data_IF_827527063896
#
_entry.id   IF_827527063896
#
_cell.length_a   1.000
_cell.length_b   1.000
_cell.length_c   1.000
_cell.angle_alpha   90.00
_cell.angle_beta   90.00
_cell.angle_gamma   90.00
#
_symmetry.space_group_name_H-M   'P 1'
#
loop_
_entity.id
_entity.type
_entity.pdbx_description
1 polymer ?
#
# COMPACT_ATOMS: atom_id res chain seq x y z
N UNK A 1 13.73 12.26 38.56
CA UNK A 1 12.66 12.14 37.25
C UNK A 1 13.19 12.09 35.71
N UNK A 2 13.60 11.08 35.24
CA UNK A 2 13.81 10.80 33.99
C UNK A 2 12.65 10.86 32.67
N UNK A 3 13.23 12.70 31.96
CA UNK A 3 12.10 13.05 30.64
C UNK A 3 11.89 12.11 29.83
N UNK A 4 10.79 11.68 29.35
CA UNK A 4 10.17 10.85 28.21
C UNK A 4 10.42 11.63 27.15
N UNK A 5 11.17 11.47 26.23
CA UNK A 5 11.15 11.45 25.09
C UNK A 5 10.28 11.14 24.04
N UNK A 6 9.39 11.87 23.44
CA UNK A 6 8.20 11.65 22.42
C UNK A 6 8.98 10.69 21.22
N UNK A 7 8.95 9.56 21.39
CA UNK A 7 9.18 8.62 19.85
C UNK A 7 8.80 9.05 18.68
N UNK A 8 8.94 9.90 17.87
CA UNK A 8 8.66 10.31 16.74
C UNK A 8 8.78 9.18 15.73
N UNK A 9 7.77 9.49 15.10
CA UNK A 9 7.51 8.00 14.14
C UNK A 9 8.34 8.43 13.04
N UNK A 10 9.30 7.40 12.64
CA UNK A 10 10.14 7.61 11.58
C UNK A 10 9.51 7.54 10.12
N UNK A 11 8.58 8.22 9.63
CA UNK A 11 8.02 8.54 8.21
C UNK A 11 9.23 8.09 7.18
N UNK A 12 9.04 6.73 7.01
CA UNK A 12 9.76 6.21 5.54
C UNK A 12 9.25 6.54 4.32
N UNK A 13 10.26 7.98 3.76
CA UNK A 13 10.65 8.23 2.90
C UNK A 13 10.92 7.19 1.89
N UNK A 14 9.82 6.61 1.16
CA UNK A 14 11.12 5.49 0.18
C UNK A 14 11.26 6.05 -1.00
N UNK A 15 12.56 6.68 -1.44
CA UNK A 15 12.66 7.87 -2.20
C UNK A 15 12.91 6.25 -3.32
N UNK A 16 12.03 6.54 -4.34
CA UNK A 16 11.99 5.71 -5.49
C UNK A 16 13.53 6.07 -6.40
N UNK A 17 14.37 5.65 -6.30
CA UNK A 17 15.69 5.93 -6.89
C UNK A 17 16.41 4.60 -7.29
N UNK A 18 16.00 4.08 -8.50
CA UNK A 18 16.74 2.68 -9.02
C UNK A 18 15.60 2.10 -10.16
N UNK A 19 16.48 1.51 -11.32
CA UNK A 19 15.95 1.40 -12.86
C UNK A 19 14.60 0.13 -12.20
N UNK A 20 13.40 0.46 -12.27
CA UNK A 20 12.12 -0.14 -12.17
C UNK A 20 12.48 -1.53 -13.25
N UNK A 21 12.73 -2.86 -12.28
CA UNK A 21 12.66 -3.93 -13.29
C UNK A 21 10.87 -3.88 -12.80
N UNK A 22 10.52 -3.93 -14.04
CA UNK A 22 9.03 -4.21 -14.27
C UNK A 22 8.37 -5.64 -14.16
N UNK A 23 8.14 -6.03 -12.91
CA UNK A 23 7.28 -7.39 -12.86
C UNK A 23 6.52 -7.49 -13.48
N UNK A 24 6.39 -8.65 -13.74
CA UNK A 24 4.97 -8.93 -14.65
C UNK A 24 3.74 -8.55 -13.98
N UNK A 25 2.71 -8.06 -14.94
CA UNK A 25 1.21 -7.80 -14.66
C UNK A 25 1.01 -8.69 -13.15
N UNK A 26 0.11 -7.94 -12.73
CA UNK A 26 -0.63 -8.27 -11.80
C UNK A 26 -1.87 -7.86 -11.09
N UNK A 27 -3.21 -8.55 -11.49
CA UNK A 27 -4.40 -7.51 -10.96
C UNK A 27 -4.46 -7.85 -9.13
N UNK A 28 -5.17 -7.28 -8.77
CA UNK A 28 -5.81 -7.13 -7.06
C UNK A 28 -5.98 -8.95 -6.55
N UNK A 29 -4.88 -9.49 -5.65
CA UNK A 29 -5.23 -10.59 -5.73
C UNK A 29 -6.17 -10.91 -4.56
N UNK A 30 -7.21 -12.30 -4.76
CA UNK A 30 -8.31 -12.54 -3.73
C UNK A 30 -7.61 -13.12 -2.82
N UNK A 31 -7.95 -12.06 -1.61
CA UNK A 31 -7.69 -12.25 0.09
C UNK A 31 -8.09 -13.67 0.13
N UNK A 32 -8.87 -13.87 -0.18
CA UNK A 32 -9.23 -16.00 0.14
C UNK A 32 -8.17 -16.79 0.09
N UNK A 33 -7.11 -16.20 -1.00
CA UNK A 33 -5.77 -17.04 -1.87
C UNK A 33 -5.14 -16.88 -0.80
N UNK A 34 -4.50 -16.44 0.62
CA UNK A 34 -4.27 -16.54 1.14
C UNK A 34 -4.30 -16.58 2.94
N UNK A 35 -4.09 -17.63 3.79
CA UNK A 35 -4.24 -17.90 4.82
C UNK A 35 -2.82 -17.07 5.67
N UNK A 36 -3.58 -15.61 6.47
CA UNK A 36 -2.28 -15.50 7.74
C UNK A 36 -2.11 -16.31 8.59
N UNK A 37 -0.89 -16.67 9.05
CA UNK A 37 -0.42 -17.70 9.68
C UNK A 37 -0.05 -18.62 9.20
N UNK A 38 -0.23 -19.08 8.02
CA UNK A 38 -0.50 -20.80 7.31
C UNK A 38 0.38 -20.38 5.66
N UNK A 39 0.16 -19.74 5.07
CA UNK A 39 0.61 -19.48 3.55
C UNK A 39 2.11 -19.22 4.34
N UNK A 40 3.13 -19.60 3.33
CA UNK A 40 4.84 -19.50 3.83
C UNK A 40 5.13 -18.33 2.34
N UNK A 41 6.05 -18.39 2.62
CA UNK A 41 7.32 -17.55 2.19
C UNK A 41 7.29 -17.77 0.72
N UNK A 42 7.95 -19.41 0.35
CA UNK A 42 8.03 -20.12 -0.60
C UNK A 42 6.49 -20.61 -1.17
N UNK A 43 5.92 -20.37 -1.06
CA UNK A 43 4.14 -20.38 -1.77
C UNK A 43 4.22 -18.97 -2.30
N UNK A 44 4.31 -17.87 -2.24
CA UNK A 44 4.27 -16.51 -2.38
C UNK A 44 5.32 -16.46 -3.47
N UNK A 45 6.76 -16.98 -3.26
CA UNK A 45 7.65 -16.74 -4.24
C UNK A 45 7.35 -18.00 -5.60
N UNK A 46 6.89 -18.78 -5.45
CA UNK A 46 6.28 -19.86 -6.33
C UNK A 46 5.17 -18.95 -7.39
N UNK A 47 4.12 -18.42 -6.13
CA UNK A 47 3.14 -17.76 -7.28
C UNK A 47 3.85 -16.54 -8.36
N UNK A 48 4.40 -15.64 -7.57
CA UNK A 48 4.80 -14.39 -7.77
C UNK A 48 6.22 -14.06 -8.33
N UNK A 49 7.24 -15.00 -8.64
CA UNK A 49 8.36 -15.24 -8.79
C UNK A 49 9.62 -14.38 -7.95
N UNK A 50 10.25 -13.70 -8.08
CA UNK A 50 11.22 -12.80 -7.95
C UNK A 50 10.85 -11.46 -7.35
N UNK A 51 11.05 -10.68 -6.18
CA UNK A 51 10.29 -9.55 -5.70
C UNK A 51 11.17 -8.58 -6.26
N UNK A 52 10.53 -7.43 -6.25
CA UNK A 52 11.02 -6.51 -6.89
C UNK A 52 11.83 -5.56 -5.67
N UNK A 53 11.80 -5.73 -4.59
CA UNK A 53 12.38 -5.42 -3.52
C UNK A 53 11.71 -6.50 -2.43
N UNK A 54 13.11 -6.69 -1.24
CA UNK A 54 12.88 -7.29 -0.08
C UNK A 54 13.22 -6.33 1.41
N UNK A 55 12.59 -6.45 2.13
CA UNK A 55 13.53 -5.73 3.77
C UNK A 55 13.41 -6.44 4.76
N UNK A 56 13.85 -6.48 5.41
CA UNK A 56 13.58 -7.31 7.26
C UNK A 56 13.57 -5.92 8.48
N UNK A 57 12.52 -6.36 8.92
CA UNK A 57 12.75 -5.20 10.65
C UNK A 57 12.68 -5.90 11.24
N UNK A 58 12.63 -5.28 12.89
CA UNK A 58 12.43 -5.87 13.89
C UNK A 58 10.82 -5.39 14.37
N UNK A 59 9.58 -5.58 14.75
CA UNK A 59 8.31 -5.26 15.43
C UNK A 59 8.18 -6.15 16.24
N UNK A 60 8.65 -5.32 17.91
CA UNK A 60 8.05 -5.71 18.93
C UNK A 60 9.09 -7.09 19.10
N UNK A 61 10.66 -6.67 18.83
CA UNK A 61 11.47 -7.71 18.76
C UNK A 61 11.76 -9.47 18.06
N UNK A 62 10.09 -9.14 17.35
CA UNK A 62 10.45 -10.26 16.37
C UNK A 62 10.61 -9.94 14.96
N UNK A 63 11.58 -10.45 14.19
CA UNK A 63 12.03 -10.46 12.23
C UNK A 63 10.84 -10.66 11.63
N UNK A 64 10.51 -9.75 10.94
CA UNK A 64 9.59 -9.08 9.91
C UNK A 64 10.52 -8.81 8.35
N UNK A 65 10.18 -10.03 7.65
CA UNK A 65 10.54 -9.99 5.92
C UNK A 65 9.67 -9.04 5.29
N UNK A 66 9.79 -8.42 4.95
CA UNK A 66 8.58 -7.88 3.82
C UNK A 66 9.29 -8.02 2.49
N UNK A 67 8.39 -8.83 1.63
CA UNK A 67 8.44 -8.60 -0.16
C UNK A 67 7.73 -8.06 -0.62
N UNK A 68 8.48 -7.31 -1.68
CA UNK A 68 7.26 -6.00 -2.24
C UNK A 68 7.50 -6.73 -3.50
N UNK A 69 6.39 -6.97 -4.81
CA UNK A 69 6.31 -6.90 -5.93
C UNK A 69 5.49 -5.35 -6.26
N UNK A 70 6.18 -5.11 -7.92
CA UNK A 70 5.44 -3.72 -8.33
C UNK A 70 5.41 -4.07 -9.79
N UNK A 71 4.49 -3.23 -10.29
CA UNK A 71 3.93 -3.06 -11.53
C UNK A 71 4.20 -2.13 -11.98
N UNK A 72 4.03 -1.09 -13.20
CA UNK A 72 4.09 -0.27 -13.90
C UNK A 72 4.16 -0.29 -15.25
N UNK A 73 3.05 0.22 -15.73
CA UNK A 73 2.65 0.71 -17.12
C UNK A 73 3.43 1.97 -18.08
N UNK A 74 4.34 1.47 -18.59
CA UNK A 74 4.99 3.04 -19.14
C UNK A 74 4.33 3.65 -20.24
N UNK A 75 3.39 3.37 -20.81
CA UNK A 75 2.47 3.97 -21.85
C UNK A 75 1.87 5.09 -21.58
N UNK A 76 1.91 5.97 -20.60
CA UNK A 76 1.55 6.90 -20.47
C UNK A 76 2.40 7.96 -19.68
N UNK A 77 1.63 9.00 -19.61
CA UNK A 77 2.43 10.09 -18.77
C UNK A 77 2.61 10.48 -17.15
N UNK A 78 1.17 9.86 -17.11
CA UNK A 78 0.11 9.55 -15.29
C UNK A 78 1.21 8.02 -15.20
N UNK A 79 2.00 7.76 -14.77
CA UNK A 79 2.58 5.92 -15.55
C UNK A 79 1.79 5.43 -13.74
N UNK A 80 0.59 4.66 -13.70
CA UNK A 80 -0.48 3.81 -13.01
C UNK A 80 0.76 2.60 -12.83
N UNK A 81 0.57 2.34 -11.28
CA UNK A 81 1.77 1.57 -10.91
C UNK A 81 0.49 0.89 -9.97
N UNK A 82 0.87 -0.28 -9.81
CA UNK A 82 0.29 -1.31 -8.78
C UNK A 82 1.36 -1.87 -8.11
N UNK A 83 1.24 -2.04 -6.74
CA UNK A 83 2.17 -2.56 -5.67
C UNK A 83 1.62 -4.07 -4.41
N UNK A 84 2.23 -4.88 -4.38
CA UNK A 84 1.39 -6.04 -3.45
C UNK A 84 3.25 -6.24 -2.31
N UNK A 85 2.95 -6.07 -1.19
CA UNK A 85 3.62 -6.58 -0.08
C UNK A 85 3.01 -7.40 0.55
N UNK A 86 4.44 -8.41 0.85
CA UNK A 86 3.90 -9.90 1.82
C UNK A 86 4.81 -9.18 2.95
N UNK A 87 4.00 -9.87 3.97
CA UNK A 87 5.11 -9.42 5.47
C UNK A 87 4.89 -10.58 6.31
N UNK A 88 6.15 -11.74 6.61
CA UNK A 88 6.31 -12.62 7.11
C UNK A 88 7.10 -12.81 8.56
N UNK A 89 6.42 -13.83 9.16
CA UNK A 89 7.04 -14.12 10.63
C UNK A 89 7.52 -15.86 10.47
N UNK A 90 9.06 -16.04 10.73
CA UNK A 90 9.08 -17.41 10.77
C UNK A 90 8.92 -18.01 9.91
N UNK A 91 8.79 -17.47 8.17
CA UNK A 91 8.43 -18.34 7.47
C UNK A 91 7.03 -17.69 6.93
N UNK A 92 6.44 -17.48 8.02
CA UNK A 92 4.54 -17.82 7.61
C UNK A 92 4.32 -15.99 7.29
N UNK A 93 3.42 -16.23 6.35
CA UNK A 93 2.84 -14.74 5.97
C UNK A 93 2.04 -14.34 7.43
N UNK A 94 2.16 -12.84 7.91
CA UNK A 94 1.85 -12.00 8.51
C UNK A 94 0.56 -10.53 8.58
N UNK A 95 0.78 -10.51 7.23
CA UNK A 95 -0.23 -9.96 6.23
C UNK A 95 0.47 -9.49 5.02
N UNK A 96 -0.42 -8.48 4.21
CA UNK A 96 0.03 -8.78 2.84
C UNK A 96 -1.02 -6.97 2.49
N UNK A 97 -0.54 -6.56 1.58
CA UNK A 97 -1.42 -4.99 1.33
C UNK A 97 -1.04 -4.91 -0.42
N UNK A 98 -2.15 -4.47 -1.11
CA UNK A 98 -2.27 -4.53 -2.71
C UNK A 98 -2.47 -2.69 -2.83
N UNK A 99 -1.70 -2.01 -3.08
CA UNK A 99 -1.72 -0.21 -3.96
C UNK A 99 -1.77 -0.19 -4.99
N UNK A 100 -2.96 0.51 -5.78
CA UNK A 100 -2.96 0.45 -7.14
C UNK A 100 -3.39 1.95 -7.08
N UNK A 101 -2.75 2.68 -8.35
CA UNK A 101 -3.25 3.84 -9.11
C UNK A 101 -3.99 3.61 -10.56
N UNK A 102 -4.01 2.57 -11.01
CA UNK A 102 -5.36 1.91 -11.93
C UNK A 102 -7.08 2.12 -11.63
N UNK A 103 -7.74 3.10 -12.08
CA UNK A 103 -8.94 3.37 -11.89
C UNK A 103 -9.87 1.61 -11.86
N UNK A 104 -9.48 1.04 -12.99
CA UNK A 104 -10.23 -0.74 -12.58
C UNK A 104 -10.10 -0.99 -11.65
N UNK A 105 -9.08 -1.11 -10.57
CA UNK A 105 -8.68 -1.69 -9.27
C UNK A 105 -9.38 -1.50 -8.08
N UNK A 106 -10.45 0.17 -8.13
CA UNK A 106 -11.21 -0.07 -7.23
C UNK A 106 -10.89 0.01 -5.99
N UNK A 107 -9.79 0.61 -5.50
CA UNK A 107 -8.80 0.73 -4.55
C UNK A 107 -9.57 1.93 -3.39
N UNK A 108 -10.18 2.78 -3.92
CA UNK A 108 -10.49 4.17 -3.31
C UNK A 108 -11.31 3.84 -2.14
N UNK A 109 -11.83 4.56 -0.98
CA UNK A 109 -12.49 4.10 -0.20
C UNK A 109 -12.69 5.63 0.55
N UNK A 110 -14.41 5.39 1.22
CA UNK A 110 -15.01 6.95 2.04
C UNK A 110 -14.34 6.87 3.23
N UNK A 111 -13.61 8.53 3.26
CA UNK A 111 -13.38 8.63 4.53
C UNK A 111 -14.24 9.41 5.46
N UNK A 112 -14.93 9.93 4.47
CA UNK A 112 -16.25 10.13 5.48
C UNK A 112 -16.76 8.93 6.62
N UNK A 113 -16.74 7.94 6.30
CA UNK A 113 -16.96 6.89 6.88
C UNK A 113 -16.51 6.54 8.37
N UNK A 114 -14.94 6.94 8.16
CA UNK A 114 -14.41 7.27 9.48
C UNK A 114 -15.14 7.82 10.52
N UNK A 115 -15.91 8.82 10.69
CA UNK A 115 -16.03 9.40 11.81
C UNK A 115 -17.54 9.14 12.28
N UNK A 116 -18.00 7.71 11.80
CA UNK A 116 -18.84 6.79 12.31
C UNK A 116 -17.73 5.18 12.91
N UNK A 117 -16.76 5.33 12.80
CA UNK A 117 -16.24 4.24 13.34
C UNK A 117 -15.57 4.65 15.19
N UNK A 118 -16.17 3.89 15.69
CA UNK A 118 -15.67 4.28 17.51
C UNK A 118 -14.99 3.37 17.89
N UNK A 119 -14.00 3.78 18.70
CA UNK A 119 -13.10 2.82 19.53
C UNK A 119 -14.01 2.26 20.52
N UNK A 120 -13.65 0.61 21.15
CA UNK A 120 -14.21 0.37 21.98
C UNK A 120 -15.45 -0.40 21.70
N UNK A 121 -15.95 0.41 20.55
CA UNK A 121 -17.55 -0.08 20.08
C UNK A 121 -17.46 -0.92 18.85
N UNK A 122 -17.14 -0.30 17.77
CA UNK A 122 -17.41 -0.47 16.39
C UNK A 122 -16.88 -1.81 15.91
N UNK A 123 -17.41 -3.02 15.57
CA UNK A 123 -16.88 -4.03 15.60
C UNK A 123 -16.28 -4.57 14.09
N UNK A 124 -15.45 -5.15 13.37
CA UNK A 124 -14.78 -5.47 12.27
C UNK A 124 -15.70 -5.18 11.27
N UNK A 125 -16.91 -6.41 11.23
CA UNK A 125 -17.73 -6.63 10.76
C UNK A 125 -18.52 -4.95 10.28
N UNK A 126 -18.70 -4.54 11.13
CA UNK A 126 -19.22 -2.99 11.35
C UNK A 126 -18.26 -2.42 10.31
N UNK A 127 -17.39 -1.80 10.46
CA UNK A 127 -16.20 -1.60 9.72
C UNK A 127 -16.18 -1.54 8.41
N UNK A 128 -15.78 -2.59 7.75
CA UNK A 128 -16.22 -3.49 6.95
C UNK A 128 -17.29 -3.14 6.13
N UNK A 129 -18.41 -2.77 6.80
CA UNK A 129 -19.83 -2.24 6.07
C UNK A 129 -19.70 -0.98 5.87
N UNK A 130 -19.31 -0.12 6.41
CA UNK A 130 -18.45 1.04 6.66
C UNK A 130 -17.97 1.55 5.21
N UNK A 131 -16.47 0.96 5.51
CA UNK A 131 -15.58 1.31 4.24
C UNK A 131 -15.15 0.40 3.37
N UNK A 132 -16.19 -0.97 2.89
CA UNK A 132 -15.62 -1.38 2.12
C UNK A 132 -14.79 -2.78 2.42
N UNK A 133 -13.98 -3.07 1.14
CA UNK A 133 -13.00 -4.60 1.49
C UNK A 133 -11.75 -3.63 1.60
N UNK A 134 -11.07 -4.06 3.02
CA UNK A 134 -9.70 -4.19 3.06
C UNK A 134 -8.58 -4.21 1.71
N UNK A 135 -7.86 -3.42 1.09
CA UNK A 135 -6.91 -3.61 0.37
C UNK A 135 -5.85 -4.77 0.97
N UNK A 136 -5.44 -4.82 2.14
CA UNK A 136 -4.97 -5.62 3.30
C UNK A 136 -5.04 -6.27 4.32
N UNK A 137 -4.68 -6.88 4.85
CA UNK A 137 -4.99 -7.75 6.27
C UNK A 137 -3.87 -8.46 6.76
N UNK A 138 -3.57 -8.21 8.32
CA UNK A 138 -2.41 -7.75 9.11
C UNK A 138 -2.77 -8.78 10.19
N UNK A 139 -1.94 -9.66 10.95
CA UNK A 139 -2.21 -9.95 12.13
C UNK A 139 -0.71 -9.78 12.76
N UNK A 140 -0.59 -9.84 14.32
CA UNK A 140 0.20 -9.87 14.73
C UNK A 140 1.52 -10.91 14.37
N UNK A 141 3.02 -10.73 14.59
CA UNK A 141 4.02 -9.78 14.25
C UNK A 141 3.77 -8.59 13.38
N UNK A 142 3.15 -7.89 13.19
CA UNK A 142 3.39 -7.09 12.02
C UNK A 142 3.46 -5.03 12.47
N UNK A 143 3.55 -4.28 11.58
CA UNK A 143 3.64 -3.21 12.12
C UNK A 143 2.54 -2.39 12.12
N UNK A 144 1.32 -3.07 11.46
CA UNK A 144 -0.22 -2.32 11.53
C UNK A 144 -0.53 -3.23 12.75
N UNK A 145 -0.26 -4.37 13.30
CA UNK A 145 -0.68 -5.12 14.79
C UNK A 145 0.64 -5.90 15.27
N UNK A 146 0.62 -4.84 16.10
CA UNK A 146 2.14 -4.84 17.03
C UNK A 146 1.86 -5.30 18.26
N UNK A 147 1.01 -5.90 18.83
CA UNK A 147 0.55 -6.77 19.66
C UNK A 147 -0.43 -8.41 19.40
N UNK A 148 -0.11 -9.06 20.58
CA UNK A 148 -0.99 -10.28 20.11
C UNK A 148 -2.06 -10.44 20.45
N UNK A 149 -2.27 -11.41 19.38
CA UNK A 149 -4.09 -10.97 19.71
C UNK A 149 -4.62 -10.06 18.53
N UNK A 150 -3.58 -8.57 18.37
CA UNK A 150 -4.44 -7.84 17.37
C UNK A 150 -4.14 -8.60 15.89
N UNK A 151 -4.99 -7.87 15.01
CA UNK A 151 -5.53 -7.72 13.62
C UNK A 151 -5.12 -6.05 13.00
N UNK A 152 -5.07 -5.83 11.54
CA UNK A 152 -5.24 -4.77 11.11
C UNK A 152 -5.85 -4.64 9.60
N UNK A 153 -6.97 -4.38 9.61
CA UNK A 153 -7.48 -4.11 8.20
C UNK A 153 -6.55 -2.56 7.47
N UNK A 154 -6.16 -2.69 6.25
CA UNK A 154 -5.63 -1.81 5.56
C UNK A 154 -6.35 -1.45 4.24
N UNK A 155 -6.75 -0.15 4.20
CA UNK A 155 -6.83 0.33 3.42
C UNK A 155 -6.20 1.26 2.64
N UNK A 156 -5.63 1.07 1.05
CA UNK A 156 -4.51 1.79 0.46
C UNK A 156 -4.98 2.09 -1.02
N UNK A 157 -4.85 3.39 -1.24
CA UNK A 157 -5.48 4.31 -2.55
C UNK A 157 -4.05 5.24 -2.88
N UNK A 158 -3.88 5.29 -4.30
CA UNK A 158 -2.99 6.28 -4.86
C UNK A 158 -4.01 6.78 -6.47
N UNK A 159 -3.69 7.68 -6.17
CA UNK A 159 -4.42 8.67 -7.30
C UNK A 159 -3.72 9.29 -8.22
N UNK A 160 -3.09 9.78 -9.23
CA UNK A 160 -1.93 10.68 -10.01
C UNK A 160 -2.72 11.51 -11.04
N UNK A 161 -2.72 12.75 -10.32
CA UNK A 161 -3.17 13.73 -11.42
C UNK A 161 -2.23 14.89 -11.96
N UNK A 162 -2.94 15.19 -13.88
CA UNK A 162 -1.75 16.24 -14.24
C UNK A 162 -2.73 17.37 -13.40
N UNK A 163 -1.02 18.32 -13.01
CA UNK A 163 -1.93 20.04 -12.90
C UNK A 163 -2.13 20.68 -14.04
N UNK A 164 -3.17 21.48 -13.91
CA UNK A 164 -3.16 22.36 -15.21
C UNK A 164 -2.43 22.98 -16.00
N UNK A 165 -1.23 23.42 -15.72
CA UNK A 165 0.04 23.85 -16.46
C UNK A 165 0.77 22.75 -17.06
N UNK A 166 0.29 21.43 -16.85
CA UNK A 166 0.26 20.50 -17.80
C UNK A 166 2.19 19.86 -17.69
N UNK A 167 2.99 20.59 -17.01
CA UNK A 167 4.04 20.28 -16.57
C UNK A 167 4.41 19.40 -15.29
N UNK A 168 3.43 19.18 -14.72
CA UNK A 168 3.62 18.76 -13.05
C UNK A 168 2.68 17.74 -12.78
N UNK A 169 3.32 16.57 -12.57
CA UNK A 169 2.23 15.33 -12.01
C UNK A 169 1.93 15.28 -10.37
N UNK A 170 0.78 15.75 -9.89
CA UNK A 170 0.91 15.37 -8.55
C UNK A 170 0.35 13.83 -8.15
N UNK A 171 0.60 13.17 -7.30
CA UNK A 171 0.09 11.67 -6.62
C UNK A 171 -0.16 11.88 -5.19
N UNK A 172 -1.60 11.57 -4.81
CA UNK A 172 -1.98 11.49 -3.82
C UNK A 172 -2.31 10.20 -3.72
N UNK A 173 -1.77 9.86 -2.38
CA UNK A 173 -1.89 8.68 -1.42
C UNK A 173 -2.12 8.74 -0.76
N UNK A 174 -3.10 7.49 -0.06
CA UNK A 174 -4.20 7.51 0.93
C UNK A 174 -3.92 6.13 1.86
N UNK A 175 -3.71 6.26 2.97
CA UNK A 175 -3.77 4.54 3.77
C UNK A 175 -4.16 4.89 5.17
N UNK A 176 -5.43 4.31 5.16
CA UNK A 176 -6.71 3.97 6.44
C UNK A 176 -5.76 2.57 6.98
N UNK A 177 -5.54 2.74 8.12
CA UNK A 177 -5.52 1.41 8.87
C UNK A 177 -6.41 1.34 9.65
N UNK A 178 -6.82 0.21 10.26
CA UNK A 178 -8.20 0.04 11.16
C UNK A 178 -7.67 -1.27 12.07
N UNK A 179 -6.86 -0.68 13.42
CA UNK A 179 -6.70 -1.94 14.05
C UNK A 179 -7.74 -2.51 15.00
N UNK A 180 -7.33 -4.14 15.15
CA UNK A 180 -8.32 -4.70 16.46
C UNK A 180 -8.08 -5.25 17.56
N UNK A 181 -8.81 -5.53 17.99
CA UNK A 181 -7.94 -6.59 19.33
C UNK A 181 -8.93 -8.33 19.39
N UNK A 182 -8.13 -8.86 19.82
CA UNK A 182 -8.91 -10.22 19.93
C UNK A 182 -10.03 -10.65 19.70
N UNK A 183 -10.88 -9.61 19.95
CA UNK A 183 -12.69 -9.79 20.02
C UNK A 183 -13.25 -9.49 18.41
N UNK A 184 -12.30 -8.52 17.65
CA UNK A 184 -12.48 -7.98 16.28
C UNK A 184 -13.25 -6.51 16.70
N UNK A 185 -13.01 -5.74 18.05
CA UNK A 185 -13.47 -4.71 18.49
C UNK A 185 -12.26 -3.71 17.70
N UNK A 186 -12.51 -2.38 17.10
CA UNK A 186 -11.77 -1.72 16.81
C UNK A 186 -10.87 -0.77 18.09
N UNK A 187 -9.46 -0.66 18.22
CA UNK A 187 -8.79 -0.18 19.18
C UNK A 187 -8.09 0.83 18.98
N UNK A 188 -8.00 0.94 17.67
CA UNK A 188 -7.41 2.11 16.74
C UNK A 188 -7.74 2.12 15.67
N UNK A 189 -7.72 3.86 15.09
CA UNK A 189 -7.57 4.23 13.26
C UNK A 189 -6.69 4.59 13.08
N UNK A 190 -6.01 4.80 11.91
CA UNK A 190 -4.71 5.66 11.71
C UNK A 190 -5.12 6.18 10.00
N UNK A 191 -5.24 7.58 9.73
CA UNK A 191 -5.09 7.83 8.35
C UNK A 191 -3.81 8.61 7.95
N UNK A 192 -3.15 8.20 6.86
CA UNK A 192 -1.93 8.85 6.26
C UNK A 192 -2.67 9.31 5.05
N UNK A 193 -2.34 10.52 4.47
CA UNK A 193 -2.57 11.21 2.94
C UNK A 193 -1.39 11.83 3.02
N UNK A 194 -0.39 11.33 1.79
CA UNK A 194 0.58 12.24 1.05
C UNK A 194 0.71 12.75 0.10
N UNK A 195 0.92 13.53 -0.30
CA UNK A 195 0.58 14.56 -1.64
C UNK A 195 2.30 14.40 -2.11
N UNK A 196 2.68 13.99 -3.23
CA UNK A 196 3.91 14.31 -3.68
C UNK A 196 3.49 14.86 -5.40
N UNK A 197 4.65 16.23 -5.60
CA UNK A 197 4.27 16.30 -6.86
C UNK A 197 5.71 16.33 -7.67
N UNK A 198 5.40 16.04 -9.03
CA UNK A 198 6.79 15.96 -9.74
C UNK A 198 6.77 16.41 -10.79
N UNK A 199 7.94 17.19 -11.36
CA UNK A 199 8.06 17.58 -12.97
C UNK A 199 7.82 16.63 -13.71
N UNK A 200 7.08 16.77 -15.08
CA UNK A 200 6.96 15.76 -16.04
C UNK A 200 8.08 16.24 -16.73
N UNK A 201 9.34 15.43 -17.07
CA UNK A 201 10.03 15.63 -17.99
C UNK A 201 9.66 15.24 -19.07
N UNK A 202 9.69 16.59 -20.01
CA UNK A 202 9.29 16.09 -21.27
C UNK A 202 9.98 15.96 -21.91
N UNK A 203 10.46 15.05 -23.42
CA UNK A 203 11.59 14.46 -24.01
C UNK A 203 11.21 15.26 -25.00
N UNK A 204 12.14 15.60 -25.47
CA UNK A 204 11.94 16.80 -27.35
C UNK A 204 11.11 16.48 -28.00
N UNK A 205 10.68 14.85 -28.03
CA UNK A 205 10.29 14.41 -29.26
C UNK A 205 8.81 14.57 -29.08
N UNK A 206 8.09 14.97 -27.93
CA UNK A 206 6.84 15.16 -28.22
C UNK A 206 6.46 16.79 -28.42
N UNK A 207 7.41 17.45 -28.85
CA UNK A 207 7.47 19.15 -29.13
C UNK A 207 7.50 18.92 -30.39
N UNK A 208 7.54 18.24 -31.72
CA UNK A 208 6.86 18.44 -32.93
C UNK A 208 6.06 17.78 -33.70
N UNK A 209 5.15 18.69 -33.80
CA UNK A 209 4.15 17.90 -34.85
C UNK A 209 4.62 17.41 -35.88
N UNK A 210 4.24 16.53 -37.02
CA UNK A 210 4.29 16.07 -38.26
C UNK A 210 4.46 17.40 -39.17
N UNK A 211 5.55 17.67 -39.23
CA UNK A 211 5.42 19.03 -40.78
C UNK A 211 4.97 17.72 -41.94
N UNK A 212 3.54 17.74 -42.27
CA UNK A 212 2.83 17.45 -43.39
C UNK A 212 3.63 17.97 -44.60
N UNK A 213 4.38 17.72 -45.36
CA UNK A 213 5.16 17.68 -46.68
C UNK A 213 3.98 17.86 -47.42
N UNK A 214 3.59 18.80 -48.21
CA UNK A 214 3.19 19.17 -49.43
C UNK A 214 3.57 18.92 -50.42
N UNK A 215 3.80 18.72 -51.06
CA UNK A 215 4.34 18.83 -52.48
C UNK A 215 3.67 17.55 -53.32
#
# INVERSE_FOLDING_TARGET
>A
MPSRRPLRPAVLAVLLAGACLLGADFGRPDPASFTLGQTTEAEIRARFGKPTGETAARVGGKLVTTLRYAYAEARTVAVPVRTMSYAFHEGHLVGFDYMSSFNADQTAFDELALKRIKRGETTRTEALELVGKPTGQYIYPSFYATAPGRRADVYSHSQSEKLSAGATLETTTKVLTIAFDEHDVVVETHLVITTSAKPLKLTPDTMHPPHGGLS
#
